data_IF_909582917778
#
_entry.id   IF_909582917778
#
_cell.length_a   1.000
_cell.length_b   1.000
_cell.length_c   1.000
_cell.angle_alpha   90.00
_cell.angle_beta   90.00
_cell.angle_gamma   90.00
#
_symmetry.space_group_name_H-M   'P 1'
#
loop_
_entity.id
_entity.type
_entity.pdbx_description
1 polymer ?
#
# COMPACT_ATOMS: atom_id res chain seq x y z
N UNK A 1 -17.44 -10.25 -58.38
CA UNK A 1 -17.15 -12.10 -57.70
C UNK A 1 -16.15 -11.21 -56.42
N UNK A 2 -16.55 -11.71 -55.34
CA UNK A 2 -15.53 -11.28 -54.11
C UNK A 2 -15.19 -12.94 -53.69
N UNK A 3 -13.91 -12.71 -53.80
CA UNK A 3 -12.94 -13.93 -52.94
C UNK A 3 -12.97 -14.01 -51.81
N UNK A 4 -13.76 -15.31 -51.24
CA UNK A 4 -13.59 -15.08 -49.69
C UNK A 4 -12.09 -15.55 -49.47
N UNK A 5 -11.64 -14.97 -49.00
CA UNK A 5 -9.60 -15.82 -48.12
C UNK A 5 -10.28 -15.90 -47.32
N UNK A 6 -10.24 -17.58 -46.79
CA UNK A 6 -10.14 -18.15 -45.79
C UNK A 6 -8.96 -17.88 -44.55
N UNK A 7 -8.62 -16.99 -43.61
CA UNK A 7 -7.22 -16.78 -43.20
C UNK A 7 -7.37 -18.16 -42.13
N UNK A 8 -6.37 -19.49 -42.61
CA UNK A 8 -6.17 -19.91 -41.79
C UNK A 8 -5.41 -19.60 -40.46
N UNK A 9 -5.79 -19.50 -39.19
CA UNK A 9 -5.53 -18.94 -38.28
C UNK A 9 -4.14 -20.53 -37.65
N UNK A 10 -3.15 -20.27 -37.95
CA UNK A 10 -2.03 -21.33 -37.31
C UNK A 10 -2.43 -21.02 -35.83
N UNK A 11 -2.57 -21.92 -35.31
CA UNK A 11 -2.74 -21.94 -33.53
C UNK A 11 -1.30 -21.50 -32.86
N UNK A 12 -0.57 -21.59 -33.07
CA UNK A 12 0.79 -20.58 -32.44
C UNK A 12 0.86 -19.01 -32.84
N UNK A 13 -0.02 -18.46 -32.51
CA UNK A 13 -0.32 -17.35 -31.72
C UNK A 13 0.06 -17.60 -30.56
N UNK A 14 1.59 -17.27 -30.25
CA UNK A 14 1.83 -17.01 -28.47
C UNK A 14 1.09 -15.93 -28.12
N UNK A 15 0.22 -16.42 -27.63
CA UNK A 15 -0.58 -15.69 -26.68
C UNK A 15 0.47 -15.52 -25.58
N UNK A 16 0.41 -14.02 -25.27
CA UNK A 16 0.88 -13.56 -24.04
C UNK A 16 0.58 -14.31 -23.10
N UNK A 17 1.77 -15.12 -22.37
CA UNK A 17 0.96 -15.79 -21.42
C UNK A 17 0.91 -15.57 -19.93
N UNK A 18 0.08 -14.63 -19.88
CA UNK A 18 -0.78 -14.01 -18.68
C UNK A 18 -0.48 -14.39 -17.38
N UNK A 19 0.01 -16.19 -17.15
CA UNK A 19 0.21 -16.72 -16.07
C UNK A 19 1.35 -16.24 -15.80
N UNK A 20 2.54 -16.34 -16.38
CA UNK A 20 3.84 -15.79 -16.49
C UNK A 20 3.86 -14.51 -16.09
N UNK A 21 2.80 -13.93 -16.83
CA UNK A 21 3.48 -12.33 -16.33
C UNK A 21 2.93 -11.67 -15.32
N UNK A 22 1.71 -13.05 -14.77
CA UNK A 22 1.18 -12.61 -13.16
C UNK A 22 2.13 -12.89 -11.74
N UNK A 23 3.05 -14.18 -12.64
CA UNK A 23 3.82 -14.38 -11.93
C UNK A 23 5.30 -13.36 -11.31
N UNK A 24 5.58 -12.76 -12.67
CA UNK A 24 6.57 -11.54 -12.66
C UNK A 24 6.49 -10.53 -12.32
N UNK A 25 5.15 -9.96 -12.04
CA UNK A 25 5.01 -8.95 -11.43
C UNK A 25 4.28 -9.43 -9.82
N UNK A 26 3.95 -10.24 -9.51
CA UNK A 26 3.94 -10.37 -7.86
C UNK A 26 5.38 -11.02 -7.53
N UNK A 27 6.73 -11.17 -8.10
CA UNK A 27 7.73 -11.49 -7.49
C UNK A 27 7.96 -10.09 -7.68
N UNK A 28 8.16 -9.25 -8.37
CA UNK A 28 8.58 -7.65 -8.48
C UNK A 28 7.86 -6.45 -7.05
N UNK A 29 6.55 -6.99 -7.21
CA UNK A 29 6.12 -5.87 -6.39
C UNK A 29 6.35 -6.34 -5.02
N UNK A 30 6.66 -7.85 -4.36
CA UNK A 30 7.03 -7.91 -3.43
C UNK A 30 8.68 -7.17 -2.85
N UNK A 31 9.34 -7.01 -3.91
CA UNK A 31 10.58 -6.50 -3.35
C UNK A 31 10.84 -5.43 -2.92
N UNK A 32 9.30 -4.28 -3.77
CA UNK A 32 9.14 -3.19 -2.98
C UNK A 32 8.34 -2.79 -2.28
N UNK A 33 7.65 -3.34 -1.42
CA UNK A 33 7.03 -3.68 -0.57
C UNK A 33 7.82 -3.84 0.76
N UNK A 34 8.93 -4.66 0.69
CA UNK A 34 9.56 -5.25 1.56
C UNK A 34 10.46 -4.35 1.73
N UNK A 35 10.88 -3.28 1.11
CA UNK A 35 11.88 -1.64 1.56
C UNK A 35 11.10 -0.81 2.33
N UNK A 36 10.19 -0.72 2.56
CA UNK A 36 9.30 0.15 2.91
C UNK A 36 8.47 -0.18 4.29
N UNK A 37 8.99 -1.58 5.32
CA UNK A 37 8.41 -2.06 5.98
C UNK A 37 9.49 -1.73 7.44
N UNK A 38 8.83 -0.90 8.30
CA UNK A 38 9.44 -0.48 9.41
C UNK A 38 9.30 -1.85 10.31
N UNK A 39 10.16 -2.55 11.32
CA UNK A 39 10.42 -3.45 11.93
C UNK A 39 8.64 -3.27 12.81
N UNK A 40 8.01 -4.36 12.44
CA UNK A 40 6.67 -4.13 13.27
C UNK A 40 7.21 -4.65 14.72
N UNK A 41 6.70 -3.75 15.23
CA UNK A 41 7.16 -4.09 17.11
C UNK A 41 6.26 -5.40 17.21
N UNK A 42 6.99 -6.16 18.09
CA UNK A 42 6.70 -7.82 18.66
C UNK A 42 5.53 -7.36 19.46
N UNK A 43 4.41 -7.35 19.30
CA UNK A 43 3.28 -7.31 20.33
C UNK A 43 2.77 -8.82 20.11
N UNK A 44 2.46 -9.45 21.11
CA UNK A 44 1.95 -10.32 21.24
C UNK A 44 0.17 -10.17 20.96
N UNK A 45 -0.60 -11.20 20.87
CA UNK A 45 -2.25 -10.25 20.46
C UNK A 45 -3.01 -10.16 21.52
N UNK A 46 -3.57 -9.54 21.67
CA UNK A 46 -4.94 -9.40 21.38
C UNK A 46 -5.79 -7.82 20.31
N UNK A 47 -7.00 -7.85 19.79
CA UNK A 47 -7.79 -6.92 19.26
C UNK A 47 -7.89 -5.49 19.19
N UNK A 48 -7.59 -4.78 18.34
CA UNK A 48 -8.11 -3.57 18.06
C UNK A 48 -7.25 -2.11 18.45
N UNK A 49 -6.42 -2.47 18.01
CA UNK A 49 -6.14 -1.02 17.30
C UNK A 49 -4.66 -0.53 16.94
N UNK A 50 -4.93 -0.21 15.58
CA UNK A 50 -3.88 0.21 14.31
C UNK A 50 -2.85 1.02 15.02
N UNK A 51 -1.31 1.06 15.07
CA UNK A 51 -0.38 1.59 15.46
C UNK A 51 -0.50 3.04 14.89
N UNK A 52 -1.37 3.68 15.92
CA UNK A 52 -1.18 5.29 15.39
C UNK A 52 -0.03 5.67 15.35
N UNK A 53 0.46 6.33 14.70
CA UNK A 53 1.99 7.53 14.85
C UNK A 53 2.27 8.43 15.67
N UNK A 54 2.56 7.86 16.91
CA UNK A 54 3.25 8.94 17.72
C UNK A 54 4.06 10.02 17.59
N UNK A 55 4.09 11.22 18.25
CA UNK A 55 4.97 12.36 17.59
C UNK A 55 4.73 13.95 18.95
N UNK A 56 5.56 14.86 18.95
CA UNK A 56 5.41 15.73 19.64
C UNK A 56 5.25 16.58 19.34
N UNK A 57 4.04 17.58 19.95
CA UNK A 57 3.26 18.76 19.42
C UNK A 57 4.61 20.02 19.44
N UNK A 58 4.51 20.58 18.26
CA UNK A 58 5.35 21.71 18.18
C UNK A 58 5.44 23.01 19.19
N UNK A 59 4.01 22.97 19.84
CA UNK A 59 3.89 24.34 20.60
C UNK A 59 4.26 23.95 21.73
N UNK A 60 4.15 22.95 22.52
CA UNK A 60 4.22 22.48 23.72
C UNK A 60 5.20 21.33 23.69
N UNK A 61 5.70 20.43 23.00
CA UNK A 61 6.29 19.12 22.90
C UNK A 61 5.63 17.99 23.84
N UNK A 62 4.01 17.82 24.04
CA UNK A 62 3.24 16.89 24.55
C UNK A 62 2.91 15.92 23.44
N UNK A 63 3.20 15.14 23.91
CA UNK A 63 3.01 13.37 23.37
C UNK A 63 1.85 13.41 22.57
N UNK A 64 1.25 13.17 21.14
CA UNK A 64 0.43 13.55 20.68
C UNK A 64 0.32 12.17 19.80
N UNK A 65 -1.31 11.37 19.74
CA UNK A 65 -1.43 9.92 19.01
C UNK A 65 -2.38 10.31 18.11
N UNK A 66 -1.77 10.21 16.82
CA UNK A 66 -2.59 10.40 15.21
C UNK A 66 -3.97 10.34 15.40
N UNK A 67 -4.64 11.55 15.22
CA UNK A 67 -5.85 11.64 14.91
C UNK A 67 -6.60 12.69 15.83
N UNK A 68 -5.80 13.25 16.64
CA UNK A 68 -6.70 14.38 17.33
C UNK A 68 -6.38 15.82 16.41
N UNK A 69 -7.89 16.18 16.62
CA UNK A 69 -7.81 18.14 16.02
C UNK A 69 -6.98 18.96 16.87
N UNK A 70 -6.97 18.87 18.21
CA UNK A 70 -6.35 19.57 19.46
C UNK A 70 -5.11 19.29 20.42
N UNK A 71 -4.44 19.57 20.50
CA UNK A 71 -3.11 18.94 21.63
C UNK A 71 -4.23 19.08 23.04
N UNK A 72 -3.74 18.19 23.80
CA UNK A 72 -4.68 18.04 25.20
C UNK A 72 -3.72 18.85 25.98
N UNK A 73 -2.45 18.96 25.45
CA UNK A 73 -1.58 19.33 26.54
C UNK A 73 -1.52 21.31 26.27
N UNK A 74 -1.71 22.31 25.43
CA UNK A 74 -1.57 23.26 25.54
C UNK A 74 -2.60 23.87 24.66
N UNK A 75 -3.65 22.73 24.06
CA UNK A 75 -4.89 23.34 23.22
C UNK A 75 -5.16 23.74 21.78
N UNK A 76 -3.30 24.03 21.19
CA UNK A 76 -3.49 23.85 19.81
C UNK A 76 -3.97 23.34 18.82
N UNK A 77 -4.52 24.27 17.85
CA UNK A 77 -5.10 23.17 16.25
C UNK A 77 -4.40 22.64 15.69
N UNK A 78 -4.61 21.10 15.46
CA UNK A 78 -3.33 20.46 14.53
C UNK A 78 -3.78 19.88 13.72
N UNK A 79 -3.02 20.08 12.50
CA UNK A 79 -3.46 20.83 11.14
C UNK A 79 -3.66 19.32 10.21
N UNK A 80 -2.98 18.32 10.72
CA UNK A 80 -3.13 17.17 10.51
C UNK A 80 -4.64 16.36 10.15
N UNK A 81 -5.53 16.45 10.94
CA UNK A 81 -6.84 16.11 11.28
C UNK A 81 -7.29 16.25 9.85
N UNK A 82 -7.59 15.37 9.01
CA UNK A 82 -8.56 14.92 8.32
C UNK A 82 -9.39 13.78 8.78
#
# INVERSE_FOLDING_TARGET
MIRVITIKMSEEDKGFDVDKLSRAIAAELKKLNESDKPPAPAVPGNMEKEPKPTWNCPECGEKLKGGEKYCPGCGVELEWAE
#
